data_IF_989700536437
#
_entry.id   IF_989700536437
#
_cell.length_a   1.000
_cell.length_b   1.000
_cell.length_c   1.000
_cell.angle_alpha   90.00
_cell.angle_beta   90.00
_cell.angle_gamma   90.00
#
_symmetry.space_group_name_H-M   'P 1'
#
loop_
_entity.id
_entity.type
_entity.pdbx_description
1 polymer ?
#
# COMPACT_ATOMS: atom_id res chain seq x y z
N UNK A 1 -51.23 2.04 -14.99
CA UNK A 1 -50.23 1.99 -15.09
C UNK A 1 -49.30 3.20 -14.38
N UNK A 2 -50.23 4.40 -14.96
CA UNK A 2 -49.91 6.40 -14.73
C UNK A 2 -49.13 6.17 -12.82
N UNK A 3 -49.61 5.62 -11.77
CA UNK A 3 -49.52 5.93 -10.78
C UNK A 3 -48.33 5.56 -10.10
N UNK A 4 -47.32 4.19 -11.09
CA UNK A 4 -45.84 4.16 -10.70
C UNK A 4 -45.04 4.73 -11.41
N UNK A 5 -45.12 5.91 -12.21
CA UNK A 5 -44.44 6.57 -13.00
C UNK A 5 -44.01 8.17 -12.00
N UNK A 6 -45.47 8.61 -11.59
CA UNK A 6 -45.26 9.54 -10.43
C UNK A 6 -44.37 9.12 -9.03
N UNK A 7 -44.83 7.42 -8.59
CA UNK A 7 -43.94 7.34 -7.85
C UNK A 7 -42.40 7.31 -7.76
N UNK A 8 -42.11 6.47 -9.23
CA UNK A 8 -40.67 6.78 -9.37
C UNK A 8 -39.75 8.34 -9.41
N UNK A 9 -40.72 9.52 -10.40
CA UNK A 9 -40.51 10.48 -10.22
C UNK A 9 -39.86 11.17 -8.64
N UNK A 10 -40.98 11.56 -7.70
CA UNK A 10 -40.91 11.26 -6.24
C UNK A 10 -39.66 11.18 -5.80
N UNK A 11 -39.33 9.39 -6.03
CA UNK A 11 -38.57 9.21 -5.41
C UNK A 11 -36.87 9.61 -5.90
N UNK A 12 -36.67 10.03 -7.55
CA UNK A 12 -35.53 10.75 -7.67
C UNK A 12 -35.98 12.13 -7.40
N UNK A 13 -36.42 13.02 -7.35
CA UNK A 13 -36.08 13.94 -6.03
C UNK A 13 -35.82 14.01 -5.23
N UNK A 14 -36.33 13.25 -4.13
CA UNK A 14 -35.50 12.58 -3.05
C UNK A 14 -34.31 11.99 -2.93
N UNK A 15 -33.73 11.55 -4.01
CA UNK A 15 -32.40 11.51 -3.94
C UNK A 15 -30.99 12.07 -4.41
N UNK A 16 -31.77 12.66 -5.42
CA UNK A 16 -31.19 14.17 -5.69
C UNK A 16 -31.15 14.95 -4.75
N UNK A 17 -31.70 15.59 -3.91
CA UNK A 17 -31.80 16.19 -2.62
C UNK A 17 -30.45 15.64 -1.57
N UNK A 18 -30.84 14.51 -1.29
CA UNK A 18 -30.04 14.00 -0.48
C UNK A 18 -28.23 13.80 -0.93
N UNK A 19 -28.15 13.88 -2.73
CA UNK A 19 -26.36 13.67 -2.56
C UNK A 19 -26.12 15.27 -2.65
N UNK A 20 -27.24 16.54 -2.86
CA UNK A 20 -26.90 17.65 -2.81
C UNK A 20 -26.65 17.99 -1.28
N UNK A 21 -27.54 17.83 -0.31
CA UNK A 21 -27.28 17.93 0.96
C UNK A 21 -25.76 17.40 1.56
N UNK A 22 -25.03 16.21 0.79
CA UNK A 22 -23.87 15.29 1.17
C UNK A 22 -22.64 16.05 0.55
N UNK A 23 -22.85 16.71 -0.62
CA UNK A 23 -22.03 17.58 -0.94
C UNK A 23 -21.92 18.60 -0.61
N UNK A 24 -22.74 19.61 -0.48
CA UNK A 24 -22.84 20.96 0.85
C UNK A 24 -21.99 20.48 2.23
N UNK A 25 -22.06 19.94 3.12
CA UNK A 25 -22.16 19.00 4.34
C UNK A 25 -19.78 18.86 3.92
N UNK A 26 -20.14 18.00 2.90
CA UNK A 26 -18.64 17.82 2.37
C UNK A 26 -17.32 18.97 2.30
N UNK A 27 -17.89 20.22 2.56
CA UNK A 27 -17.40 21.35 1.90
C UNK A 27 -16.53 21.02 0.28
N UNK A 28 -17.40 20.54 -0.79
CA UNK A 28 -17.12 19.64 -2.12
C UNK A 28 -17.14 21.20 -3.02
N UNK A 29 -17.99 22.13 -2.58
CA UNK A 29 -17.83 23.16 -3.80
C UNK A 29 -18.06 24.45 -3.02
N UNK A 30 -16.61 25.34 -3.96
CA UNK A 30 -16.89 26.85 -3.46
C UNK A 30 -17.47 27.41 -4.84
N UNK A 31 -18.09 28.46 -4.56
CA UNK A 31 -18.04 29.77 -4.82
C UNK A 31 -19.14 29.22 -6.45
N UNK A 32 -18.93 28.93 -7.36
CA UNK A 32 -19.32 28.72 -9.22
C UNK A 32 -20.06 27.70 -9.09
N UNK A 33 -20.54 26.45 -8.36
CA UNK A 33 -20.90 24.95 -8.32
C UNK A 33 -22.16 25.13 -7.91
N UNK A 34 -22.88 25.73 -7.16
CA UNK A 34 -24.14 26.69 -6.82
C UNK A 34 -25.09 26.99 -7.83
N UNK A 35 -24.28 27.87 -8.78
CA UNK A 35 -25.10 28.49 -9.90
C UNK A 35 -25.46 27.29 -10.97
N UNK A 36 -24.41 26.33 -11.07
CA UNK A 36 -24.90 24.72 -11.86
C UNK A 36 -26.14 24.13 -11.30
N UNK A 37 -26.24 24.01 -10.11
CA UNK A 37 -26.79 23.37 -9.71
C UNK A 37 -28.87 23.59 -9.64
N UNK A 38 -28.24 25.11 -9.33
CA UNK A 38 -29.31 25.96 -9.66
C UNK A 38 -29.86 25.82 -11.07
N UNK A 39 -29.17 25.54 -12.01
CA UNK A 39 -29.82 25.80 -13.25
C UNK A 39 -29.97 24.28 -13.61
N UNK A 40 -29.37 23.15 -13.28
CA UNK A 40 -29.87 21.69 -13.33
C UNK A 40 -31.15 21.55 -12.73
N UNK A 41 -31.29 21.82 -11.07
CA UNK A 41 -32.79 22.18 -10.50
C UNK A 41 -33.75 22.78 -11.68
N UNK A 42 -33.38 23.66 -12.18
CA UNK A 42 -34.50 24.48 -13.49
C UNK A 42 -34.69 23.80 -14.58
N UNK A 43 -34.05 23.13 -15.32
CA UNK A 43 -33.73 22.11 -16.64
C UNK A 43 -34.65 21.16 -15.95
N UNK A 44 -34.92 20.90 -14.88
CA UNK A 44 -35.75 19.46 -14.59
C UNK A 44 -36.88 19.86 -14.16
N UNK A 45 -37.72 20.81 -13.97
CA UNK A 45 -38.70 21.41 -13.67
C UNK A 45 -39.20 22.23 -14.98
N UNK A 46 -39.68 21.83 -16.18
CA UNK A 46 -40.08 22.83 -17.46
C UNK A 46 -40.96 23.23 -16.82
N UNK A 47 -41.44 24.46 -16.66
CA UNK A 47 -42.55 25.64 -17.14
C UNK A 47 -42.69 25.34 -18.48
N UNK A 48 -44.36 25.04 -18.69
CA UNK A 48 -44.47 25.40 -20.30
C UNK A 48 -44.72 26.86 -20.90
N UNK A 49 -43.64 26.11 -21.78
CA UNK A 49 -43.95 27.54 -22.99
C UNK A 49 -43.72 26.92 -24.16
N UNK A 50 -44.53 26.84 -25.12
CA UNK A 50 -44.08 26.58 -26.56
C UNK A 50 -43.91 27.32 -27.30
N UNK A 51 -43.14 27.63 -28.34
CA UNK A 51 -42.89 28.46 -29.42
C UNK A 51 -41.75 27.74 -30.23
N UNK A 52 -42.80 27.01 -31.28
CA UNK A 52 -41.98 26.14 -32.43
C UNK A 52 -41.29 27.07 -33.21
N UNK A 53 -39.80 26.96 -33.37
CA UNK A 53 -39.22 27.35 -34.82
C UNK A 53 -38.68 25.94 -35.06
N UNK A 54 -38.39 25.79 -36.43
CA UNK A 54 -37.67 24.81 -37.02
C UNK A 54 -36.32 25.25 -37.16
N UNK A 55 -35.92 23.99 -36.57
CA UNK A 55 -34.02 23.85 -36.44
C UNK A 55 -33.74 23.07 -37.67
N UNK A 56 -32.59 23.11 -38.32
CA UNK A 56 -32.20 22.26 -39.20
C UNK A 56 -31.75 20.98 -38.73
N UNK A 57 -31.42 19.89 -39.81
CA UNK A 57 -31.61 18.28 -39.36
C UNK A 57 -30.21 18.21 -38.48
N UNK A 58 -30.25 18.19 -37.31
CA UNK A 58 -29.15 17.83 -36.30
C UNK A 58 -28.03 16.61 -36.81
N UNK A 59 -26.89 16.89 -37.07
CA UNK A 59 -25.92 15.34 -37.14
C UNK A 59 -25.61 15.16 -36.31
N UNK A 60 -26.66 13.60 -35.71
CA UNK A 60 -26.53 12.64 -34.94
C UNK A 60 -26.13 13.11 -33.86
N UNK A 61 -26.77 13.45 -32.90
CA UNK A 61 -26.42 13.48 -31.32
C UNK A 61 -26.57 11.86 -31.10
N UNK A 62 -25.41 11.57 -30.84
CA UNK A 62 -24.98 10.28 -29.86
C UNK A 62 -25.51 10.49 -28.40
N UNK A 63 -27.30 10.10 -27.81
CA UNK A 63 -27.21 10.31 -26.44
C UNK A 63 -26.52 9.92 -25.55
N UNK A 64 -26.39 11.16 -24.67
CA UNK A 64 -24.88 10.76 -23.70
C UNK A 64 -25.53 9.79 -22.85
N UNK A 65 -24.05 8.96 -22.57
CA UNK A 65 -24.05 7.84 -21.97
C UNK A 65 -24.89 7.73 -20.39
N UNK A 66 -26.05 7.06 -20.26
CA UNK A 66 -26.54 6.85 -19.29
C UNK A 66 -25.95 6.08 -18.20
N UNK A 67 -24.98 6.62 -17.27
CA UNK A 67 -24.23 6.15 -16.32
C UNK A 67 -24.71 5.84 -14.93
N UNK A 68 -25.29 4.26 -14.94
CA UNK A 68 -26.34 4.25 -13.91
C UNK A 68 -25.36 4.29 -12.70
N UNK A 69 -25.61 5.20 -12.29
CA UNK A 69 -24.76 5.84 -10.56
C UNK A 69 -24.40 4.40 -10.01
N UNK A 70 -25.81 4.16 -9.28
CA UNK A 70 -26.23 2.77 -8.50
C UNK A 70 -25.20 1.61 -9.18
N UNK A 71 -24.84 1.27 -10.15
CA UNK A 71 -23.87 0.42 -10.66
C UNK A 71 -22.19 0.61 -10.20
N UNK A 72 -22.25 1.55 -9.89
CA UNK A 72 -20.80 2.26 -9.28
C UNK A 72 -20.37 1.82 -8.61
N UNK A 73 -21.35 1.75 -7.63
CA UNK A 73 -21.56 1.33 -6.03
C UNK A 73 -21.26 -0.08 -5.65
N UNK A 74 -20.46 -0.21 -5.30
CA UNK A 74 -19.57 -1.99 -4.56
C UNK A 74 -20.53 -1.83 -3.62
N UNK A 75 -21.14 -3.28 -2.91
CA UNK A 75 -20.79 -3.40 -2.22
C UNK A 75 -20.46 -3.31 -0.83
N UNK A 76 -20.83 -2.69 0.26
CA UNK A 76 -20.27 -2.20 1.24
C UNK A 76 -18.71 -2.72 2.05
N UNK A 77 -19.03 -4.47 2.31
CA UNK A 77 -17.71 -5.00 2.46
C UNK A 77 -16.78 -5.07 1.14
N UNK A 78 -16.81 -4.88 -0.01
CA UNK A 78 -16.03 -4.42 -0.98
C UNK A 78 -15.47 -3.03 -0.89
N UNK A 79 -15.94 -2.03 -0.39
CA UNK A 79 -15.56 -0.54 -0.39
C UNK A 79 -14.48 -0.55 0.55
N UNK A 80 -13.48 0.13 0.22
CA UNK A 80 -12.22 0.89 1.21
C UNK A 80 -12.56 0.64 2.50
N UNK A 81 -12.00 -0.16 3.26
CA UNK A 81 -11.93 -0.25 5.42
C UNK A 81 -10.50 -0.40 5.81
N UNK A 82 -10.87 -0.36 6.65
CA UNK A 82 -9.21 -0.42 7.03
C UNK A 82 -8.56 -1.66 6.81
N UNK A 83 -8.94 -3.07 6.58
CA UNK A 83 -8.36 -4.10 6.74
C UNK A 83 -8.81 -4.85 5.13
N UNK A 84 -9.31 -4.15 4.35
CA UNK A 84 -9.84 -4.73 2.99
C UNK A 84 -9.36 -4.24 1.68
N UNK A 85 -8.16 -3.85 2.14
CA UNK A 85 -7.65 -3.24 0.68
C UNK A 85 -7.21 -4.19 -0.52
N UNK A 86 -6.83 -5.14 0.03
CA UNK A 86 -6.79 -6.33 -1.68
C UNK A 86 -8.24 -6.36 -1.99
N UNK A 87 -9.11 -6.88 -1.33
CA UNK A 87 -10.44 -6.57 -2.27
C UNK A 87 -10.95 -5.76 -2.78
N UNK A 88 -10.90 -4.63 -2.29
CA UNK A 88 -11.27 -2.77 -2.96
C UNK A 88 -10.48 -3.15 -4.22
N UNK A 89 -9.04 -3.02 -3.77
CA UNK A 89 -7.98 -3.37 -5.16
C UNK A 89 -8.49 -4.23 -6.24
N UNK A 90 -9.15 -5.46 -6.45
CA UNK A 90 -9.52 -6.10 -7.23
C UNK A 90 -10.83 -5.63 -7.58
N UNK A 91 -11.97 -5.45 -6.77
CA UNK A 91 -13.23 -5.00 -6.93
C UNK A 91 -13.38 -3.53 -7.76
N UNK A 92 -12.60 -2.50 -7.74
CA UNK A 92 -11.83 -1.60 -8.16
C UNK A 92 -11.38 -1.81 -9.79
N UNK A 93 -10.54 -2.56 -9.64
CA UNK A 93 -10.07 -3.25 -10.87
C UNK A 93 -11.39 -4.11 -11.96
N UNK A 94 -11.74 -3.92 -11.18
CA UNK A 94 -12.70 -5.41 -12.10
C UNK A 94 -13.92 -3.93 -12.33
N UNK A 95 -14.28 -2.86 -11.89
CA UNK A 95 -15.60 -2.44 -12.20
C UNK A 95 -14.81 -1.48 -13.09
N UNK A 96 -13.71 -1.02 -13.28
CA UNK A 96 -13.10 -0.11 -14.34
C UNK A 96 -12.95 -1.05 -15.62
N UNK A 97 -12.73 -2.62 -15.49
CA UNK A 97 -12.63 -3.37 -16.73
C UNK A 97 -13.67 -3.26 -17.26
N UNK A 98 -15.11 -3.50 -16.70
CA UNK A 98 -16.67 -3.80 -16.89
C UNK A 98 -16.84 -2.12 -17.57
N UNK A 99 -16.57 -1.24 -17.00
CA UNK A 99 -16.36 -0.36 -17.72
C UNK A 99 -15.96 0.21 -18.97
N UNK A 100 -14.83 -0.45 -19.19
CA UNK A 100 -13.78 -0.38 -20.35
C UNK A 100 -13.28 1.50 -19.98
N UNK A 101 -12.74 1.52 -18.71
CA UNK A 101 -11.83 2.30 -18.11
C UNK A 101 -10.32 2.29 -17.45
N UNK A 102 -10.16 0.86 -17.94
CA UNK A 102 -8.87 0.41 -17.05
C UNK A 102 -7.62 0.81 -17.47
N UNK A 103 -7.52 1.44 -18.69
CA UNK A 103 -5.96 2.06 -18.92
C UNK A 103 -6.10 3.24 -18.36
N UNK A 104 -7.48 3.69 -17.71
CA UNK A 104 -6.92 5.35 -17.11
C UNK A 104 -6.48 4.81 -15.71
N UNK A 105 -6.55 3.62 -14.79
CA UNK A 105 -5.66 3.36 -13.61
C UNK A 105 -3.87 3.38 -14.07
N UNK A 106 -3.30 2.52 -15.09
CA UNK A 106 -2.29 2.66 -15.44
C UNK A 106 -1.42 3.65 -16.56
N UNK A 107 -2.44 3.87 -17.33
CA UNK A 107 -1.90 4.79 -18.68
C UNK A 107 -1.43 6.45 -18.30
N UNK A 108 -0.35 6.66 -18.49
CA UNK A 108 -0.27 8.22 -18.44
C UNK A 108 -0.45 9.19 -19.81
N UNK A 109 -1.57 9.80 -19.59
CA UNK A 109 -1.60 10.42 -20.78
C UNK A 109 -0.62 11.43 -21.12
N UNK A 110 -0.19 11.05 -22.47
CA UNK A 110 1.17 12.00 -23.29
C UNK A 110 0.99 13.55 -23.86
N UNK A 111 0.89 14.36 -23.56
CA UNK A 111 0.84 15.57 -24.36
C UNK A 111 1.00 15.24 -25.94
N UNK A 112 0.07 15.27 -27.29
CA UNK A 112 0.77 15.52 -28.68
C UNK A 112 0.36 14.32 -28.80
N UNK A 113 -0.09 13.42 -28.52
CA UNK A 113 -0.20 11.89 -29.08
C UNK A 113 -1.77 11.84 -30.02
N UNK A 114 -2.49 12.25 -29.46
CA UNK A 114 -3.99 12.74 -29.76
C UNK A 114 -4.62 13.78 -30.57
N UNK A 115 -5.86 13.53 -30.80
CA UNK A 115 -6.46 14.60 -31.40
C UNK A 115 -7.60 15.17 -30.27
N UNK A 116 -8.09 16.25 -30.64
CA UNK A 116 -8.86 17.46 -29.73
C UNK A 116 -10.09 16.25 -29.25
N UNK A 117 -10.84 15.76 -30.02
CA UNK A 117 -11.79 14.22 -29.67
C UNK A 117 -11.60 13.26 -28.92
N UNK A 118 -10.55 12.73 -29.11
CA UNK A 118 -9.87 11.74 -28.23
C UNK A 118 -9.42 12.21 -26.91
N UNK A 119 -8.62 13.48 -26.74
CA UNK A 119 -8.49 14.03 -25.20
C UNK A 119 -9.83 14.05 -24.53
N UNK A 120 -11.13 14.65 -24.96
CA UNK A 120 -12.23 14.90 -24.42
C UNK A 120 -13.10 13.61 -23.99
N UNK A 121 -12.92 12.41 -24.72
CA UNK A 121 -13.13 11.14 -24.91
C UNK A 121 -12.27 10.76 -23.31
N UNK A 122 -10.88 10.64 -23.17
CA UNK A 122 -10.28 10.29 -22.11
C UNK A 122 -10.64 11.04 -21.19
N UNK A 123 -10.97 12.37 -20.75
CA UNK A 123 -10.83 13.37 -19.66
C UNK A 123 -12.46 12.62 -19.13
N UNK A 124 -13.63 12.27 -20.03
CA UNK A 124 -14.97 11.84 -19.43
C UNK A 124 -14.67 10.21 -19.02
N UNK A 125 -13.92 9.31 -19.44
CA UNK A 125 -13.52 8.14 -19.29
C UNK A 125 -12.79 8.37 -17.77
N UNK A 126 -11.60 9.56 -17.92
CA UNK A 126 -10.51 9.49 -16.19
C UNK A 126 -11.82 9.94 -15.10
N UNK A 127 -12.99 10.95 -15.70
CA UNK A 127 -13.77 11.42 -14.46
C UNK A 127 -14.65 9.90 -14.08
N UNK A 128 -15.09 9.06 -14.88
CA UNK A 128 -15.78 7.82 -14.54
C UNK A 128 -15.04 7.27 -13.95
N UNK A 129 -13.72 6.71 -14.22
CA UNK A 129 -12.75 5.74 -13.43
C UNK A 129 -12.53 6.62 -12.19
N UNK A 130 -12.36 7.96 -12.13
CA UNK A 130 -12.31 8.38 -10.33
C UNK A 130 -13.51 8.37 -9.87
N UNK A 131 -14.40 8.47 -10.32
CA UNK A 131 -15.96 8.47 -10.18
C UNK A 131 -16.01 6.81 -9.19
N UNK A 132 -15.73 6.04 -9.79
CA UNK A 132 -15.83 4.29 -9.22
C UNK A 132 -14.49 4.46 -8.14
N UNK A 133 -13.05 4.77 -7.84
CA UNK A 133 -12.45 5.01 -7.29
C UNK A 133 -13.20 5.50 -5.56
N UNK A 134 -13.45 6.83 -6.03
CA UNK A 134 -13.85 7.82 -4.90
C UNK A 134 -15.29 7.78 -3.95
N UNK A 135 -16.32 7.48 -5.00
CA UNK A 135 -17.60 6.72 -4.49
C UNK A 135 -17.58 5.33 -3.52
N UNK A 136 -16.26 4.27 -3.87
CA UNK A 136 -16.18 3.00 -3.31
C UNK A 136 -15.46 3.33 -1.47
N UNK A 137 -15.05 5.00 -1.04
CA UNK A 137 -14.14 5.22 -0.17
C UNK A 137 -14.75 5.46 1.20
N UNK A 138 -15.14 4.64 2.15
CA UNK A 138 -15.91 5.05 2.91
C UNK A 138 -15.56 6.35 4.17
N UNK A 139 -14.44 6.46 4.22
CA UNK A 139 -13.47 7.56 4.56
C UNK A 139 -12.72 8.47 4.26
N UNK A 140 -12.86 9.07 3.28
CA UNK A 140 -12.10 9.89 2.52
C UNK A 140 -10.85 11.25 3.00
N UNK A 141 -11.16 11.34 3.69
CA UNK A 141 -10.48 12.21 4.71
C UNK A 141 -9.11 11.65 5.34
N UNK A 142 -9.31 10.12 5.57
CA UNK A 142 -8.72 9.38 6.70
C UNK A 142 -7.81 9.13 5.47
N UNK A 143 -7.55 8.82 4.73
CA UNK A 143 -6.47 8.69 3.58
C UNK A 143 -5.33 9.62 3.02
N UNK A 144 -5.92 11.16 3.18
CA UNK A 144 -5.56 12.08 3.00
C UNK A 144 -5.20 11.64 0.94
N UNK A 145 -6.24 11.45 0.31
CA UNK A 145 -6.32 11.52 -0.64
C UNK A 145 -7.36 12.80 -0.94
N UNK A 146 -6.54 13.46 -2.68
CA UNK A 146 -7.62 14.46 -2.84
C UNK A 146 -7.80 14.13 -4.43
N UNK A 147 -9.13 13.98 -4.79
CA UNK A 147 -9.62 13.33 -5.92
C UNK A 147 -10.30 15.14 -6.59
N UNK A 148 -9.63 15.95 -6.72
CA UNK A 148 -9.44 17.37 -7.58
C UNK A 148 -9.73 17.35 -9.39
N UNK A 149 -10.50 18.47 -9.32
CA UNK A 149 -10.25 18.69 -10.69
C UNK A 149 -9.40 18.34 -11.10
N UNK A 150 -8.14 18.48 -11.29
CA UNK A 150 -6.48 18.24 -11.39
C UNK A 150 -6.33 17.39 -11.38
N UNK A 151 -6.66 16.56 -10.38
CA UNK A 151 -6.27 14.77 -10.07
C UNK A 151 -6.87 14.45 -11.28
N UNK A 152 -5.96 13.36 -11.74
CA UNK A 152 -6.09 12.02 -12.74
C UNK A 152 -6.71 10.95 -12.11
N UNK A 153 -7.51 9.69 -12.46
CA UNK A 153 -8.10 9.02 -11.14
C UNK A 153 -6.97 7.94 -11.43
N UNK A 154 -5.35 7.95 -11.98
CA UNK A 154 -4.44 7.54 -12.02
C UNK A 154 -3.38 7.71 -10.94
N UNK A 155 -3.78 9.35 -10.35
CA UNK A 155 -3.11 9.86 -9.18
C UNK A 155 -3.67 9.45 -8.17
N UNK A 156 -4.43 9.57 -7.93
CA UNK A 156 -5.36 8.80 -7.04
C UNK A 156 -5.73 7.37 -6.80
N UNK A 157 -5.12 6.93 -7.75
CA UNK A 157 -4.86 5.47 -7.36
C UNK A 157 -3.94 5.24 -7.30
N UNK A 158 -2.83 5.68 -7.75
CA UNK A 158 -1.27 5.92 -7.48
C UNK A 158 -1.06 5.88 -5.73
N UNK A 159 -1.90 6.73 -5.44
CA UNK A 159 -1.37 7.32 -4.11
C UNK A 159 -2.38 6.29 -3.24
N UNK A 160 -3.12 6.14 -3.38
CA UNK A 160 -4.29 4.63 -2.76
C UNK A 160 -2.91 3.45 -2.68
N UNK A 161 -2.82 3.03 -3.75
CA UNK A 161 -1.30 2.04 -4.21
C UNK A 161 0.07 2.11 -2.70
N UNK A 162 0.37 3.43 -2.88
CA UNK A 162 1.51 3.76 -1.92
C UNK A 162 0.85 3.68 -0.38
N UNK A 163 -0.17 4.14 -0.02
CA UNK A 163 -0.46 3.90 1.33
C UNK A 163 -0.70 2.67 1.76
N UNK A 164 -1.29 1.78 0.58
CA UNK A 164 -1.37 0.57 1.19
C UNK A 164 -0.51 -0.94 0.88
N UNK A 165 0.97 -0.17 -0.03
CA UNK A 165 1.88 -0.68 -0.39
C UNK A 165 2.60 -0.90 0.73
N UNK A 166 2.81 -2.51 1.60
CA UNK A 166 3.65 -2.16 2.88
C UNK A 166 4.52 -2.16 2.79
N UNK A 167 5.19 -0.94 3.38
CA UNK A 167 6.77 -0.77 2.44
C UNK A 167 7.40 -1.17 3.91
N UNK A 168 7.71 -2.47 2.94
CA UNK A 168 8.74 -3.30 4.13
C UNK A 168 9.82 -3.04 5.03
N UNK A 169 10.27 -1.79 3.80
CA UNK A 169 11.65 -1.10 4.68
C UNK A 169 11.01 0.00 5.35
N UNK A 170 10.33 0.62 5.02
CA UNK A 170 9.72 1.84 5.99
C UNK A 170 9.73 1.51 7.78
N UNK A 171 9.50 0.20 7.68
CA UNK A 171 8.98 -0.21 9.20
C UNK A 171 10.03 -0.69 9.82
N UNK A 172 11.16 -1.23 9.01
CA UNK A 172 12.77 -1.24 9.40
C UNK A 172 13.04 -0.16 9.74
N UNK A 173 13.09 1.16 9.06
CA UNK A 173 13.64 2.09 8.66
C UNK A 173 13.30 3.05 9.69
N UNK A 174 11.83 3.17 10.23
CA UNK A 174 11.44 4.09 10.88
C UNK A 174 11.90 3.05 12.38
N UNK A 175 12.25 2.13 12.64
CA UNK A 175 12.87 1.38 14.30
C UNK A 175 14.41 1.41 13.91
N UNK A 176 14.97 2.05 13.38
CA UNK A 176 16.53 2.50 12.97
C UNK A 176 16.10 4.28 12.60
N UNK A 177 15.90 4.48 14.13
CA UNK A 177 16.04 6.03 14.50
C UNK A 177 17.59 6.29 14.29
N UNK A 178 17.32 7.80 13.46
CA UNK A 178 18.66 8.27 12.99
C UNK A 178 20.11 8.49 13.71
N UNK A 179 21.04 6.99 13.86
CA UNK A 179 22.03 6.58 14.80
C UNK A 179 22.22 8.10 14.82
N UNK A 180 22.80 8.55 16.12
CA UNK A 180 23.45 9.94 16.60
C UNK A 180 25.08 9.70 15.93
N UNK A 181 25.53 10.67 15.93
CA UNK A 181 27.79 10.26 15.56
C UNK A 181 28.01 9.69 16.36
N UNK A 182 28.02 9.76 17.99
CA UNK A 182 28.31 9.37 19.03
C UNK A 182 28.13 7.29 18.76
N UNK A 183 26.92 7.30 18.12
CA UNK A 183 26.37 6.29 18.27
C UNK A 183 26.80 5.26 17.24
N UNK A 184 27.63 5.81 15.78
CA UNK A 184 28.07 5.30 15.02
C UNK A 184 29.82 4.84 15.63
N UNK A 185 29.70 6.41 16.54
CA UNK A 185 31.80 6.10 16.79
C UNK A 185 31.27 4.85 17.71
N UNK A 186 30.69 4.44 18.22
CA UNK A 186 30.28 3.31 19.26
C UNK A 186 30.30 1.83 18.79
N UNK A 187 29.39 2.06 17.73
CA UNK A 187 29.35 0.93 16.77
C UNK A 187 30.83 0.16 16.02
N UNK A 188 31.60 1.46 15.61
CA UNK A 188 32.81 1.43 14.90
C UNK A 188 33.94 0.98 16.05
N UNK A 189 33.86 1.39 17.80
CA UNK A 189 34.62 1.03 18.69
C UNK A 189 34.10 -0.49 18.52
N UNK A 190 33.26 -1.28 18.79
CA UNK A 190 32.80 -1.95 18.97
C UNK A 190 32.96 -3.26 17.91
N UNK A 191 32.78 -2.41 16.79
CA UNK A 191 33.37 -3.27 15.50
C UNK A 191 35.43 -3.33 15.51
N UNK A 192 35.55 -2.75 15.79
CA UNK A 192 37.06 -2.86 15.69
C UNK A 192 37.54 -4.06 16.76
N UNK A 193 37.01 -3.72 18.03
CA UNK A 193 37.35 -4.75 19.24
C UNK A 193 36.87 -6.10 18.82
N UNK A 194 35.44 -6.14 18.29
CA UNK A 194 35.17 -7.62 17.62
C UNK A 194 36.39 -7.86 16.41
N UNK A 195 36.88 -7.27 15.64
CA UNK A 195 37.70 -8.08 14.83
C UNK A 195 39.17 -8.25 15.90
N UNK A 196 39.61 -7.55 16.58
CA UNK A 196 40.68 -7.47 17.46
C UNK A 196 40.56 -8.91 18.06
N UNK A 197 39.39 -9.22 18.56
CA UNK A 197 39.38 -10.28 19.60
C UNK A 197 39.22 -11.82 18.34
N UNK A 198 39.28 -11.28 17.04
CA UNK A 198 39.20 -12.60 15.90
C UNK A 198 40.22 -12.92 15.83
N UNK A 199 41.41 -12.02 15.75
CA UNK A 199 42.48 -11.79 15.24
C UNK A 199 43.22 -12.32 16.61
N UNK A 200 43.03 -11.92 17.57
CA UNK A 200 43.68 -12.81 19.08
C UNK A 200 43.37 -14.24 18.67
N UNK A 201 41.85 -14.58 18.53
CA UNK A 201 41.66 -15.98 18.61
C UNK A 201 41.79 -16.45 17.77
N UNK A 202 42.44 -16.20 16.56
CA UNK A 202 43.90 -16.91 15.65
C UNK A 202 44.98 -17.41 16.00
N UNK A 203 45.50 -16.38 16.73
CA UNK A 203 46.92 -16.28 17.43
C UNK A 203 46.71 -17.30 18.69
N UNK A 204 45.66 -17.45 19.52
CA UNK A 204 45.82 -18.01 20.35
C UNK A 204 45.62 -19.43 20.04
N UNK A 205 44.81 -20.19 18.97
CA UNK A 205 44.54 -21.37 18.11
C UNK A 205 46.53 -22.05 17.79
N UNK A 206 47.09 -20.88 16.84
CA UNK A 206 48.15 -21.52 16.57
C UNK A 206 49.38 -21.66 17.84
N UNK A 207 48.81 -20.79 18.69
CA UNK A 207 49.84 -21.08 19.97
C UNK A 207 49.14 -22.81 20.69
N UNK A 208 47.68 -22.69 20.50
CA UNK A 208 47.36 -24.01 21.37
C UNK A 208 47.97 -24.89 20.22
N UNK A 209 48.05 -24.97 19.16
CA UNK A 209 48.96 -26.12 18.26
C UNK A 209 50.04 -26.25 18.30
N UNK A 210 50.68 -25.22 18.46
CA UNK A 210 52.74 -25.17 19.19
C UNK A 210 52.40 -26.34 20.14
N UNK A 211 51.56 -25.51 21.31
CA UNK A 211 51.90 -26.31 22.71
C UNK A 211 51.52 -27.91 22.43
N UNK A 212 50.28 -28.05 21.75
CA UNK A 212 49.89 -29.71 21.81
C UNK A 212 51.01 -30.79 21.01
N UNK A 213 51.42 -29.56 19.84
CA UNK A 213 52.56 -30.76 19.46
C UNK A 213 54.00 -30.98 20.21
N UNK A 214 54.27 -29.79 21.00
CA UNK A 214 55.48 -30.12 22.12
C UNK A 214 55.04 -30.84 23.27
N UNK A 215 53.78 -30.95 23.47
CA UNK A 215 53.08 -31.73 24.84
C UNK A 215 53.22 -33.15 24.07
N UNK A 216 52.67 -33.22 22.91
CA UNK A 216 53.00 -35.15 21.91
C UNK A 216 54.44 -35.45 21.82
N UNK A 217 55.29 -34.63 21.66
CA UNK A 217 57.00 -34.39 21.74
C UNK A 217 57.64 -35.01 23.19
N UNK A 218 57.14 -34.16 24.22
CA UNK A 218 57.94 -34.51 25.38
C UNK A 218 56.60 -35.76 25.86
N UNK A 219 55.65 -36.42 25.70
CA UNK A 219 55.43 -37.53 26.05
C UNK A 219 56.09 -38.77 25.38
N UNK A 220 56.63 -38.79 24.25
CA UNK A 220 57.28 -39.92 23.97
C UNK A 220 58.65 -40.24 24.62
N UNK A 221 59.33 -38.59 25.31
CA UNK A 221 60.91 -39.19 25.61
C UNK A 221 61.48 -39.96 26.74
N UNK A 222 60.49 -40.39 27.99
CA UNK A 222 61.10 -40.99 28.83
C UNK A 222 60.42 -42.22 29.34
N UNK A 223 61.25 -43.38 28.70
CA UNK A 223 60.73 -44.61 29.08
C UNK A 223 60.78 -44.84 30.88
N UNK A 224 61.88 -43.78 31.45
CA UNK A 224 61.86 -43.65 32.66
C UNK A 224 60.71 -42.78 33.74
N UNK A 225 59.98 -42.23 32.75
CA UNK A 225 58.68 -41.62 33.24
C UNK A 225 57.67 -42.67 33.63
N UNK A 226 57.62 -43.46 32.40
CA UNK A 226 56.69 -44.88 32.12
C UNK A 226 56.84 -45.80 33.34
N UNK A 227 57.87 -46.15 33.50
CA UNK A 227 58.46 -46.89 34.50
C UNK A 227 58.07 -46.34 35.76
N UNK A 228 58.73 -45.46 36.64
CA UNK A 228 58.23 -44.55 37.68
C UNK A 228 56.68 -44.47 37.29
N UNK A 229 55.47 -44.20 36.85
CA UNK A 229 54.70 -44.08 37.06
C UNK A 229 53.72 -45.57 37.06
N UNK A 230 54.25 -46.48 36.71
CA UNK A 230 53.97 -48.08 36.63
C UNK A 230 53.93 -48.49 37.77
N UNK A 231 55.45 -48.03 38.65
CA UNK A 231 55.78 -48.31 40.10
C UNK A 231 54.61 -47.70 41.34
N UNK A 232 54.94 -46.63 40.53
CA UNK A 232 53.50 -45.93 42.20
C UNK A 232 52.08 -46.19 41.73
N UNK A 233 51.32 -46.68 40.60
CA UNK A 233 50.23 -46.97 40.10
C UNK A 233 50.32 -48.45 40.82
N UNK A 234 51.29 -49.19 40.45
CA UNK A 234 51.19 -50.44 41.45
C UNK A 234 51.40 -50.99 42.55
N UNK A 235 51.97 -50.15 42.98
CA UNK A 235 51.86 -50.50 44.55
C UNK A 235 50.69 -49.73 46.01
N UNK A 236 49.71 -48.94 44.74
CA UNK A 236 48.59 -48.33 45.34
C UNK A 236 47.26 -49.81 45.68
N UNK A 237 47.54 -50.91 44.97
CA UNK A 237 46.34 -52.24 44.93
C UNK A 237 46.77 -52.74 46.13
N UNK A 238 48.01 -52.82 47.03
CA UNK A 238 48.41 -53.96 48.03
C UNK A 238 47.95 -52.94 49.80
N UNK A 239 46.67 -52.14 49.78
CA UNK A 239 46.96 -51.39 51.02
C UNK A 239 45.28 -51.60 51.44
N UNK A 240 44.66 -52.84 50.57
CA UNK A 240 43.17 -53.11 51.25
C UNK A 240 42.87 -53.98 51.79
N UNK A 241 42.71 -54.37 53.09
CA UNK A 241 42.73 -55.73 53.60
C UNK A 241 43.55 -56.29 54.57
N UNK A 242 43.77 -55.53 56.09
CA UNK A 242 44.45 -56.16 56.87
C UNK A 242 43.80 -55.17 57.76
N UNK A 243 42.18 -55.26 58.80
CA UNK A 243 42.34 -56.14 59.65
C UNK A 243 40.91 -55.25 60.68
N UNK A 244 39.64 -55.95 60.82
CA UNK A 244 39.67 -56.05 62.32
C UNK A 244 39.65 -55.17 63.11
#
# INVERSE_FOLDING_TARGET
MLQRHVQAQSHRCRWCLALYQRSKDCGLFSGRLASITDAVASTLCPSDQIAQHPQPIDDTIMPAPEINIPALILPAHLRLGATNWRDFKHAVETACRVAGVEDNLTRVWRAGQWSAKECDAWAERDELCKAIITLNIHEFSRYGVSAGKETTAQEVWAQLIQIHTPTRWFWLCQWVRPFTRLEWMLLGVVFCFFVLLLLSAEELQKLRAVLAEAQVGCRFESPLAKRMFQDLVGDGRRLRYTGL
#
